data_IF_282478205551
#
_entry.id   IF_282478205551
#
_cell.length_a   1.000
_cell.length_b   1.000
_cell.length_c   1.000
_cell.angle_alpha   90.00
_cell.angle_beta   90.00
_cell.angle_gamma   90.00
#
_symmetry.space_group_name_H-M   'P 1'
#
loop_
_entity.id
_entity.type
_entity.pdbx_description
1 polymer ?
#
# COMPACT_ATOMS: atom_id res chain seq x y z
N UNK A 1 23.25 4.67 19.65
CA UNK A 1 22.91 4.35 18.01
C UNK A 1 21.68 3.71 17.63
N UNK A 2 21.22 4.37 16.20
CA UNK A 2 20.51 3.97 16.06
C UNK A 2 19.86 2.61 15.69
N UNK A 3 18.39 1.53 15.74
CA UNK A 3 18.21 0.33 16.51
C UNK A 3 18.20 0.28 14.44
N UNK A 4 17.75 1.31 13.87
CA UNK A 4 17.07 0.76 12.85
C UNK A 4 17.80 1.60 11.70
N UNK A 5 18.21 1.48 10.19
CA UNK A 5 18.48 2.24 9.15
C UNK A 5 17.09 3.08 8.59
N UNK A 6 16.51 2.67 8.33
CA UNK A 6 14.64 3.02 7.75
C UNK A 6 13.36 2.66 8.73
N UNK A 7 12.64 3.02 9.49
CA UNK A 7 11.76 2.73 9.86
C UNK A 7 10.40 3.25 8.77
N UNK A 8 9.26 1.96 8.54
CA UNK A 8 8.78 2.53 7.44
C UNK A 8 7.01 2.68 8.64
N UNK A 9 6.42 3.64 8.34
CA UNK A 9 5.13 3.78 9.40
C UNK A 9 4.10 3.23 8.01
N UNK A 10 3.11 2.16 8.28
CA UNK A 10 2.37 1.65 7.51
C UNK A 10 3.01 0.07 6.63
N UNK A 11 2.14 -0.86 6.24
CA UNK A 11 2.35 -1.84 5.73
C UNK A 11 1.50 -1.81 4.87
N UNK A 12 0.77 -1.14 3.91
CA UNK A 12 0.17 -1.07 2.70
C UNK A 12 1.40 -1.04 1.29
N UNK A 13 0.11 -0.61 0.40
CA UNK A 13 0.72 -0.58 -1.09
C UNK A 13 2.49 -0.47 -0.52
N UNK A 14 1.94 1.24 -0.70
CA UNK A 14 3.33 1.72 -0.65
C UNK A 14 4.36 1.57 0.39
N UNK A 15 3.82 1.08 1.68
CA UNK A 15 4.83 0.87 2.41
C UNK A 15 5.98 0.02 2.44
N UNK A 16 4.95 -1.59 1.61
CA UNK A 16 5.28 -3.11 1.62
C UNK A 16 6.12 -2.79 0.42
N UNK A 17 5.70 -2.21 -0.65
CA UNK A 17 6.73 -2.06 -2.02
C UNK A 17 8.04 -1.47 -1.55
N UNK A 18 7.84 -0.20 -0.76
CA UNK A 18 8.83 0.46 -0.29
C UNK A 18 9.90 -0.10 0.24
N UNK A 19 9.49 -0.97 1.59
CA UNK A 19 10.20 -1.98 2.16
C UNK A 19 11.20 -3.00 1.33
N UNK A 20 10.54 -3.42 -0.04
CA UNK A 20 10.80 -4.55 -0.74
C UNK A 20 11.49 -3.78 -1.55
N UNK A 21 11.99 -2.80 -1.62
CA UNK A 21 12.86 -2.02 -2.59
C UNK A 21 14.04 -1.52 -1.86
N UNK A 22 13.86 -0.69 -0.93
CA UNK A 22 15.09 -0.40 -0.02
C UNK A 22 15.89 -1.74 0.49
N UNK A 23 15.28 -2.72 0.46
CA UNK A 23 15.91 -4.18 0.44
C UNK A 23 16.40 -4.88 -0.29
N UNK A 24 15.78 -4.21 -1.89
CA UNK A 24 16.84 -5.11 -2.50
C UNK A 24 17.85 -3.93 -3.29
N UNK A 25 17.78 -2.83 -2.93
CA UNK A 25 18.74 -1.64 -3.18
C UNK A 25 20.49 -2.36 -3.05
N UNK A 26 21.31 -2.11 -4.11
CA UNK A 26 22.40 -2.59 -4.15
C UNK A 26 23.17 -1.22 -3.24
N UNK A 27 23.48 -1.65 -2.31
CA UNK A 27 24.20 -0.41 -1.33
C UNK A 27 25.62 -0.76 -0.73
N UNK A 28 26.51 -0.36 0.00
CA UNK A 28 27.79 -1.12 0.58
C UNK A 28 27.48 -1.98 1.67
N UNK A 29 26.40 -1.85 2.43
CA UNK A 29 25.68 -2.83 3.13
C UNK A 29 24.21 -3.04 3.34
N UNK A 30 23.77 -3.86 3.55
CA UNK A 30 22.14 -3.91 3.76
C UNK A 30 21.83 -3.34 5.01
N UNK A 31 20.53 -2.49 4.31
CA UNK A 31 20.16 -1.49 5.55
C UNK A 31 19.12 -2.68 6.00
N UNK A 32 18.89 -2.06 7.62
CA UNK A 32 18.27 -2.56 8.59
C UNK A 32 16.67 -2.36 8.80
N UNK A 33 15.81 -2.76 8.01
CA UNK A 33 14.18 -1.77 8.10
C UNK A 33 13.55 -2.34 9.06
N UNK A 34 12.86 -1.22 9.83
CA UNK A 34 11.57 -1.33 10.70
C UNK A 34 10.29 -1.22 9.47
N UNK A 35 8.95 -2.02 9.27
CA UNK A 35 8.28 -1.79 8.60
C UNK A 35 6.90 -2.01 9.95
N UNK A 36 6.12 -0.74 10.29
CA UNK A 36 5.31 -1.17 11.02
C UNK A 36 3.93 -0.84 10.82
N UNK A 37 2.90 -1.61 11.11
CA UNK A 37 1.72 -2.02 11.09
C UNK A 37 0.85 -1.97 12.42
N UNK A 38 -0.09 -1.37 12.14
CA UNK A 38 -1.37 -1.59 12.88
C UNK A 38 -1.97 -2.81 13.25
N UNK A 39 -2.06 -3.28 12.27
CA UNK A 39 -2.44 -4.93 11.99
C UNK A 39 -1.87 -5.62 10.49
N UNK A 40 -1.48 -6.82 10.91
CA UNK A 40 -0.91 -7.54 10.18
C UNK A 40 -1.81 -8.52 9.18
N UNK A 41 -3.12 -8.67 10.09
CA UNK A 41 -4.46 -9.09 9.10
C UNK A 41 -4.57 -8.54 7.70
N UNK A 42 -5.15 -9.53 7.01
CA UNK A 42 -5.66 -9.10 5.78
C UNK A 42 -6.34 -7.94 5.95
N UNK A 43 -6.67 -7.09 4.96
CA UNK A 43 -7.60 -5.40 5.25
C UNK A 43 -8.51 -5.83 4.33
N UNK A 44 -9.58 -6.21 5.01
CA UNK A 44 -11.17 -5.73 4.02
C UNK A 44 -11.10 -4.32 3.86
N UNK A 45 -11.34 -3.86 2.44
CA UNK A 45 -12.21 -2.56 2.35
C UNK A 45 -12.35 -2.52 0.76
N UNK A 46 -12.81 -1.94 -0.15
CA UNK A 46 -13.76 -1.52 -1.06
C UNK A 46 -12.75 -0.94 -1.84
N UNK A 47 -11.38 -0.65 -1.38
CA UNK A 47 -10.60 0.68 -2.02
C UNK A 47 -9.17 -0.05 -2.53
N UNK A 48 -9.24 0.32 -4.16
CA UNK A 48 -7.83 -0.01 -4.68
C UNK A 48 -7.53 -1.23 -5.43
N UNK A 49 -8.80 -2.04 -5.53
CA UNK A 49 -9.25 -3.15 -6.18
C UNK A 49 -8.45 -3.37 -7.76
N UNK A 50 -8.43 -2.12 -8.32
CA UNK A 50 -7.90 -1.91 -9.86
C UNK A 50 -6.64 -1.85 -10.25
N UNK A 51 -5.23 -2.56 -10.18
CA UNK A 51 -4.24 -2.04 -10.49
C UNK A 51 -4.14 -1.71 -12.22
N UNK A 52 -3.28 -0.49 -12.47
CA UNK A 52 -3.17 0.42 -13.97
C UNK A 52 -2.67 -0.48 -14.66
N UNK A 53 -2.27 -0.53 -16.34
CA UNK A 53 -1.16 -1.30 -16.58
C UNK A 53 0.01 -0.73 -16.00
N UNK A 54 0.04 1.39 -15.85
CA UNK A 54 1.37 1.54 -15.30
C UNK A 54 1.65 1.33 -14.17
N UNK A 55 1.04 0.81 -13.20
CA UNK A 55 1.69 0.42 -11.97
C UNK A 55 1.62 -1.40 -12.30
N UNK A 56 1.49 -2.46 -12.68
CA UNK A 56 1.96 -3.59 -13.22
C UNK A 56 3.03 -3.68 -13.65
N UNK A 57 3.54 -2.52 -14.34
CA UNK A 57 4.80 -2.32 -15.18
C UNK A 57 5.59 -1.84 -13.58
N UNK A 58 5.50 -0.95 -12.97
CA UNK A 58 5.74 -0.57 -11.78
C UNK A 58 6.27 -1.77 -10.61
N UNK A 59 5.51 -2.68 -10.68
CA UNK A 59 5.87 -3.77 -10.09
C UNK A 59 6.55 -4.73 -10.90
N UNK A 60 6.75 -4.88 -12.13
CA UNK A 60 7.95 -5.36 -12.40
C UNK A 60 9.07 -4.69 -12.42
N UNK A 61 9.31 -3.29 -12.45
CA UNK A 61 10.21 -2.64 -12.13
C UNK A 61 11.00 -2.79 -10.70
N UNK A 62 10.19 -3.06 -9.94
CA UNK A 62 10.42 -3.52 -8.26
C UNK A 62 10.57 -5.18 -8.31
N UNK A 63 10.21 -5.73 -9.20
CA UNK A 63 10.50 -7.59 -9.40
C UNK A 63 8.88 -8.21 -8.13
N UNK A 64 8.28 -7.33 -8.35
CA UNK A 64 6.99 -7.50 -7.71
C UNK A 64 5.76 -7.64 -8.11
N UNK A 65 5.92 -8.09 -9.49
CA UNK A 65 5.35 -8.98 -10.51
C UNK A 65 4.36 -9.85 -10.47
N UNK A 66 5.02 -10.53 -9.36
CA UNK A 66 4.04 -12.24 -8.70
C UNK A 66 3.63 -11.91 -7.92
N UNK A 67 3.35 -10.79 -7.32
CA UNK A 67 1.93 -10.08 -5.99
C UNK A 67 0.79 -9.95 -6.52
N UNK A 68 0.65 -10.65 -7.74
CA UNK A 68 -0.61 -9.88 -8.19
C UNK A 68 -1.12 -11.86 -9.06
N UNK A 69 -0.27 -12.63 -9.24
CA UNK A 69 -0.45 -13.89 -9.04
C UNK A 69 -1.24 -14.89 -7.65
N UNK A 70 -2.37 -15.55 -8.15
CA UNK A 70 -2.99 -16.48 -7.03
C UNK A 70 -3.64 -15.75 -6.01
N UNK A 71 -3.91 -14.87 -6.18
CA UNK A 71 -4.92 -14.08 -5.39
C UNK A 71 -6.70 -13.97 -6.38
N UNK A 72 -6.51 -14.84 -7.11
CA UNK A 72 -7.85 -14.54 -7.84
C UNK A 72 -7.69 -13.04 -8.85
N UNK A 73 -6.91 -12.74 -9.32
CA UNK A 73 -6.87 -11.55 -9.95
C UNK A 73 -7.11 -11.63 -11.14
N UNK A 74 -7.85 -10.86 -11.81
CA UNK A 74 -8.58 -10.91 -13.12
C UNK A 74 -7.78 -9.88 -13.63
N UNK A 75 -7.62 -10.13 -15.33
CA UNK A 75 -7.14 -9.45 -16.36
C UNK A 75 -8.02 -8.45 -16.93
N UNK A 76 -7.88 -6.75 -17.03
CA UNK A 76 -8.56 -5.80 -17.34
C UNK A 76 -7.56 -5.20 -18.24
N UNK A 77 -8.35 -5.27 -19.99
CA UNK A 77 -7.74 -4.61 -20.83
C UNK A 77 -8.46 -3.44 -21.66
N UNK A 78 -9.42 -2.71 -20.38
CA UNK A 78 -9.46 -1.32 -20.61
C UNK A 78 -10.83 -1.40 -20.14
N UNK A 79 -11.52 -0.34 -20.72
CA UNK A 79 -12.65 0.17 -19.60
C UNK A 79 -14.11 0.10 -21.13
N UNK A 80 -15.16 -0.14 -20.62
CA UNK A 80 -15.99 0.23 -21.20
C UNK A 80 -17.36 1.77 -20.38
N UNK A 81 -17.70 2.62 -21.00
CA UNK A 81 -18.60 3.24 -20.79
C UNK A 81 -19.47 3.19 -21.55
N UNK A 82 -20.37 3.61 -20.75
CA UNK A 82 -22.28 3.80 -20.69
C UNK A 82 -22.49 4.69 -20.48
N UNK A 83 -23.45 5.30 -21.91
CA UNK A 83 -24.38 6.58 -21.34
C UNK A 83 -25.68 6.07 -22.95
N UNK A 84 -27.15 6.24 -21.93
CA UNK A 84 -28.12 5.98 -22.50
C UNK A 84 -28.10 5.07 -23.51
N UNK A 85 -27.82 3.88 -23.14
CA UNK A 85 -28.05 2.92 -24.19
C UNK A 85 -26.57 2.54 -25.05
N UNK A 86 -25.49 3.76 -25.20
CA UNK A 86 -24.81 3.90 -26.49
C UNK A 86 -23.63 3.27 -25.38
N UNK A 87 -22.89 2.11 -25.72
CA UNK A 87 -21.89 1.62 -25.18
C UNK A 87 -20.52 2.27 -25.92
N UNK A 88 -19.29 2.61 -25.07
CA UNK A 88 -18.28 3.16 -25.67
C UNK A 88 -16.71 2.01 -25.05
N UNK A 89 -16.06 1.18 -25.79
CA UNK A 89 -15.21 0.44 -25.81
C UNK A 89 -14.19 1.47 -25.90
N UNK A 90 -13.26 1.15 -24.52
CA UNK A 90 -12.30 2.04 -24.37
C UNK A 90 -10.97 1.23 -24.44
N UNK A 91 -10.44 0.29 -25.24
CA UNK A 91 -9.35 -0.33 -24.85
C UNK A 91 -7.80 0.29 -24.55
N UNK A 92 -6.99 -0.32 -23.56
CA UNK A 92 -6.36 0.13 -23.58
C UNK A 92 -5.13 0.44 -24.47
N UNK A 93 -3.99 1.43 -24.70
CA UNK A 93 -2.72 1.49 -25.77
C UNK A 93 -1.99 0.02 -25.62
N UNK A 94 -2.16 -0.26 -26.96
CA UNK A 94 -1.26 -1.46 -27.39
C UNK A 94 -1.31 -3.04 -26.71
N UNK A 95 -0.92 -3.48 -26.49
CA UNK A 95 -0.97 -4.58 -25.55
C UNK A 95 -1.54 -4.94 -24.28
N UNK A 96 -1.09 -3.10 -23.45
CA UNK A 96 -1.21 -3.02 -21.95
C UNK A 96 -2.14 -3.66 -21.22
N UNK A 97 -2.17 -4.07 -20.12
CA UNK A 97 -3.06 -4.69 -19.49
C UNK A 97 -3.04 -4.54 -17.79
N UNK A 98 -3.84 -4.05 -17.37
CA UNK A 98 -3.74 -4.37 -15.52
C UNK A 98 -4.80 -5.20 -15.31
N UNK A 99 -4.59 -5.84 -13.66
CA UNK A 99 -5.42 -6.44 -12.92
C UNK A 99 -6.16 -5.88 -11.64
N UNK A 100 -6.86 -6.59 -11.95
CA UNK A 100 -8.56 -6.42 -10.99
C UNK A 100 -8.16 -7.27 -10.06
N UNK A 101 -8.12 -6.99 -8.32
CA UNK A 101 -8.28 -8.30 -7.81
C UNK A 101 -8.39 -7.57 -5.96
N UNK A 102 -8.90 -8.72 -5.54
CA UNK A 102 -9.53 -8.41 -3.76
C UNK A 102 -8.39 -7.69 -3.58
N UNK A 103 -8.29 -6.32 -2.60
CA UNK A 103 -7.43 -5.40 -2.19
C UNK A 103 -6.43 -6.15 -1.46
N UNK A 104 -7.29 -6.93 -0.03
CA UNK A 104 -6.91 -7.23 1.14
C UNK A 104 -5.30 -8.71 0.56
N UNK A 105 -5.51 -9.19 -0.12
CA UNK A 105 -5.15 -10.68 -0.74
C UNK A 105 -3.51 -9.69 -1.05
N UNK A 106 -3.89 -8.48 -2.46
CA UNK A 106 -2.97 -8.11 -2.76
C UNK A 106 -1.47 -7.20 -1.68
N UNK A 107 -2.58 -6.52 -0.50
CA UNK A 107 -1.49 -6.25 0.36
C UNK A 107 -0.78 -7.52 0.85
N UNK A 108 -1.61 -8.97 1.52
CA UNK A 108 -0.74 -9.83 2.08
C UNK A 108 0.24 -10.20 1.28
N UNK A 109 0.18 -10.68 -0.56
CA UNK A 109 1.11 -10.69 -1.39
C UNK A 109 2.25 -9.84 -0.89
N UNK A 110 2.04 -8.38 -0.92
CA UNK A 110 3.44 -7.54 -1.09
C UNK A 110 4.10 -7.24 0.39
N UNK A 111 3.38 -7.69 1.50
CA UNK A 111 3.58 -7.95 2.57
C UNK A 111 4.84 -9.17 2.64
N UNK A 112 4.41 -10.01 2.37
CA UNK A 112 5.30 -11.49 1.99
C UNK A 112 6.43 -10.95 1.21
N UNK A 113 6.00 -10.43 0.07
CA UNK A 113 7.24 -10.02 -0.15
C UNK A 113 8.25 -8.95 -0.10
N UNK A 114 7.78 -8.51 1.24
CA UNK A 114 9.09 -7.68 1.88
C UNK A 114 9.34 -8.57 2.82
N UNK A 115 8.42 -9.22 3.59
CA UNK A 115 9.41 -10.37 4.91
C UNK A 115 10.31 -11.44 4.31
N UNK A 116 10.21 -11.60 2.88
CA UNK A 116 11.55 -12.60 2.51
C UNK A 116 12.47 -12.24 2.48
N UNK A 117 13.05 -10.87 2.67
CA UNK A 117 14.20 -10.16 3.18
C UNK A 117 14.34 -10.06 4.67
N UNK A 118 15.67 -11.17 5.04
CA UNK A 118 16.62 -11.03 6.14
C UNK A 118 16.94 -9.87 6.73
N UNK A 119 16.98 -8.46 6.22
CA UNK A 119 16.95 -6.98 6.44
C UNK A 119 15.81 -6.12 6.75
N UNK A 120 14.63 -6.97 6.81
CA UNK A 120 13.36 -6.46 6.68
C UNK A 120 12.38 -7.26 8.06
N UNK A 121 12.58 -5.89 9.31
CA UNK A 121 11.55 -6.61 10.23
C UNK A 121 10.45 -6.22 10.71
N UNK A 122 9.10 -6.84 9.84
CA UNK A 122 7.55 -6.48 9.79
C UNK A 122 7.21 -6.59 11.45
N UNK A 123 6.76 -5.57 11.74
CA UNK A 123 6.43 -5.33 13.20
C UNK A 123 4.71 -5.01 13.09
N UNK A 124 4.11 -5.49 13.81
CA UNK A 124 2.49 -5.80 14.47
C UNK A 124 2.78 -4.58 15.39
N UNK A 125 2.43 -3.40 14.92
CA UNK A 125 2.37 -2.04 16.08
C UNK A 125 1.75 -1.10 15.96
N UNK A 126 1.23 -0.26 16.18
CA UNK A 126 0.59 1.09 16.17
C UNK A 126 1.12 2.23 16.37
N UNK A 127 1.98 2.91 15.63
CA UNK A 127 2.60 4.13 15.55
C UNK A 127 1.83 5.45 16.35
N UNK A 128 2.58 5.90 17.71
CA UNK A 128 1.78 7.23 18.15
C UNK A 128 1.96 8.52 17.83
N UNK A 129 3.24 8.68 17.61
CA UNK A 129 4.93 9.68 17.59
C UNK A 129 5.81 9.66 16.81
N UNK A 130 6.01 10.77 16.09
CA UNK A 130 7.57 10.60 15.30
C UNK A 130 7.97 11.08 16.89
N UNK A 131 9.06 10.72 17.08
CA UNK A 131 10.43 11.32 17.23
C UNK A 131 11.46 12.16 17.20
N UNK A 132 11.69 13.56 17.55
CA UNK A 132 12.33 14.23 17.00
C UNK A 132 13.68 14.70 18.21
N UNK A 133 14.56 15.41 18.15
CA UNK A 133 15.81 15.48 18.87
C UNK A 133 16.50 16.78 17.82
N UNK A 134 16.65 17.61 18.13
CA UNK A 134 17.62 19.02 17.86
C UNK A 134 16.23 19.05 16.27
N UNK A 135 15.75 19.05 16.46
CA UNK A 135 14.65 19.63 14.65
C UNK A 135 15.01 18.32 13.87
N UNK A 136 15.70 17.43 14.04
CA UNK A 136 15.77 16.05 13.58
C UNK A 136 14.83 15.01 13.92
N UNK A 137 14.09 14.07 12.69
CA UNK A 137 13.37 12.90 13.21
C UNK A 137 14.25 12.39 13.24
N UNK A 138 14.23 11.24 14.92
CA UNK A 138 15.35 9.82 14.89
C UNK A 138 14.31 8.93 15.18
N UNK A 139 13.02 8.87 14.56
CA UNK A 139 12.63 7.38 15.46
C UNK A 139 11.06 7.89 15.17
N UNK A 140 10.23 6.71 15.76
CA UNK A 140 8.79 6.55 15.98
C UNK A 140 8.61 6.25 17.31
N UNK A 141 7.65 6.45 18.13
CA UNK A 141 7.29 5.79 19.13
C UNK A 141 5.68 4.86 18.71
N UNK A 142 5.67 4.17 19.19
CA UNK A 142 4.68 2.84 18.85
C UNK A 142 4.39 1.70 19.85
N UNK A 143 3.44 1.48 19.64
CA UNK A 143 3.07 0.38 20.55
C UNK A 143 2.57 -1.03 20.02
N UNK A 144 2.96 -2.16 20.40
CA UNK A 144 2.75 -3.55 20.34
C UNK A 144 1.79 -3.92 21.20
N UNK A 145 1.12 -4.60 20.12
CA UNK A 145 -0.35 -5.25 21.06
C UNK A 145 -0.09 -5.63 22.65
N UNK A 146 -0.80 -5.39 23.92
CA UNK A 146 -0.55 -5.71 25.16
C UNK A 146 1.13 -5.48 25.80
N UNK A 147 1.36 -4.44 24.94
CA UNK A 147 2.95 -4.07 25.29
C UNK A 147 2.86 -2.47 25.50
N UNK A 148 3.77 -2.17 26.52
CA UNK A 148 4.39 -0.84 26.18
C UNK A 148 4.52 0.12 25.17
N UNK A 149 4.57 1.02 25.54
CA UNK A 149 5.57 2.20 24.52
C UNK A 149 6.28 1.84 24.36
N UNK A 150 7.37 1.79 23.25
CA UNK A 150 8.93 2.01 23.07
C UNK A 150 9.04 2.45 21.96
N UNK A 151 10.66 2.72 22.20
CA UNK A 151 10.78 3.53 20.92
C UNK A 151 11.81 2.98 19.23
N UNK A 152 11.30 2.76 18.04
CA UNK A 152 11.87 2.64 17.09
C UNK A 152 12.64 3.40 16.26
N UNK A 153 14.17 3.79 16.94
CA UNK A 153 15.27 4.56 16.52
C UNK A 153 15.53 4.44 14.97
N UNK A 154 15.75 5.65 14.24
CA UNK A 154 15.89 5.25 12.59
C UNK A 154 17.20 6.57 12.30
N UNK A 155 17.39 6.57 11.27
CA UNK A 155 18.40 7.37 10.50
C UNK A 155 17.45 7.98 9.32
N UNK A 156 16.61 7.43 9.08
CA UNK A 156 15.26 7.82 8.29
C UNK A 156 14.06 7.15 8.77
N UNK A 157 13.22 8.10 8.24
CA UNK A 157 11.40 7.62 8.45
C UNK A 157 10.42 7.65 7.75
N UNK A 158 10.02 6.74 6.82
CA UNK A 158 8.91 6.76 6.06
C UNK A 158 7.97 6.92 6.49
N UNK A 159 6.99 7.84 5.88
CA UNK A 159 5.56 7.82 7.01
C UNK A 159 4.48 7.15 5.67
N UNK A 160 4.02 6.20 5.44
CA UNK A 160 3.17 5.47 4.55
C UNK A 160 1.21 5.21 5.20
N UNK A 161 1.46 5.99 6.24
CA UNK A 161 0.05 5.22 6.74
C UNK A 161 -1.25 5.71 5.98
N UNK A 162 -1.65 5.91 4.92
CA UNK A 162 -2.43 5.77 3.66
C UNK A 162 -3.37 7.18 3.94
N UNK A 163 -4.72 7.97 3.85
CA UNK A 163 -5.39 8.38 3.24
C UNK A 163 -5.67 9.31 4.38
N UNK A 164 -5.75 8.58 5.28
CA UNK A 164 -5.95 9.13 6.65
C UNK A 164 -5.00 9.37 7.56
N UNK A 165 -4.17 9.64 7.50
CA UNK A 165 -2.69 10.07 8.18
C UNK A 165 -2.72 10.56 8.85
N UNK A 166 -2.10 10.24 10.09
CA UNK A 166 -2.28 11.22 11.32
C UNK A 166 -0.61 12.28 11.29
N UNK A 167 0.09 11.63 10.40
CA UNK A 167 1.12 12.50 10.59
C UNK A 167 1.22 13.56 9.24
N UNK A 168 0.44 13.53 8.50
CA UNK A 168 0.56 14.21 7.43
C UNK A 168 0.52 15.99 7.50
N UNK A 169 -0.18 16.53 8.35
CA UNK A 169 0.09 17.86 8.94
C UNK A 169 1.55 18.29 9.62
N UNK A 170 2.17 17.32 10.75
CA UNK A 170 2.86 17.48 10.63
C UNK A 170 4.11 17.10 10.11
N UNK A 171 4.38 16.28 9.09
CA UNK A 171 5.19 16.06 8.31
C UNK A 171 5.59 17.52 6.84
N UNK A 172 4.58 17.70 6.58
CA UNK A 172 4.01 19.05 5.68
C UNK A 172 3.91 20.32 5.84
N UNK A 173 4.27 20.62 7.19
CA UNK A 173 4.17 22.25 7.30
C UNK A 173 5.27 22.69 7.02
N UNK A 174 5.47 24.25 6.44
CA UNK A 174 3.96 24.65 6.70
C UNK A 174 2.69 24.50 5.59
N UNK A 175 3.14 24.08 4.16
CA UNK A 175 2.75 23.81 3.15
C UNK A 175 1.19 22.76 3.02
N UNK A 176 1.03 22.38 4.64
CA UNK A 176 0.24 21.27 4.75
C UNK A 176 -1.67 21.80 4.08
N UNK A 177 -1.66 21.12 3.58
CA UNK A 177 -3.47 21.47 3.10
C UNK A 177 -4.33 20.50 3.15
N UNK A 178 -5.46 20.87 4.39
CA UNK A 178 -6.09 20.42 4.50
C UNK A 178 -7.36 19.66 3.54
N UNK A 179 -7.57 18.23 3.24
CA UNK A 179 -8.19 17.35 2.14
C UNK A 179 -9.29 17.62 2.55
N UNK A 180 -10.45 18.09 1.89
CA UNK A 180 -11.32 18.40 1.00
C UNK A 180 -12.19 17.22 0.62
N UNK A 181 -13.52 16.51 1.04
CA UNK A 181 -14.14 15.08 0.61
C UNK A 181 -15.25 15.90 -0.31
N UNK A 182 -14.95 15.19 -1.54
CA UNK A 182 -16.07 15.83 -2.61
C UNK A 182 -17.12 14.88 -2.75
N UNK A 183 -17.40 13.27 -2.51
CA UNK A 183 -17.78 12.92 -2.97
C UNK A 183 -17.71 11.64 -2.31
N UNK A 184 -18.86 10.56 -1.72
CA UNK A 184 -18.24 9.29 -1.46
C UNK A 184 -18.52 8.01 -2.24
N UNK A 185 -17.74 7.16 -2.35
CA UNK A 185 -18.29 5.72 -3.01
C UNK A 185 -19.08 4.61 -1.91
N UNK A 186 -19.99 3.70 -2.59
CA UNK A 186 -20.44 2.94 -2.21
C UNK A 186 -20.24 1.25 -2.94
N UNK A 187 -19.68 0.46 -2.49
CA UNK A 187 -19.15 -0.50 -3.39
C UNK A 187 -20.02 -1.58 -2.33
N UNK A 188 -20.38 -2.81 -3.14
CA UNK A 188 -21.13 -4.06 -2.87
C UNK A 188 -20.56 -5.25 -4.42
N UNK A 189 -20.25 -6.40 -3.65
CA UNK A 189 -20.36 -7.39 -4.40
C UNK A 189 -21.43 -8.05 -5.32
N UNK A 190 -21.36 -8.50 -6.12
CA UNK A 190 -22.55 -9.12 -6.88
C UNK A 190 -22.30 -10.28 -7.01
N UNK A 191 -23.11 -11.54 -7.08
CA UNK A 191 -22.78 -13.14 -6.99
C UNK A 191 -23.14 -13.02 -8.41
N UNK A 192 -22.30 -14.27 -9.45
CA UNK A 192 -23.01 -14.32 -11.01
C UNK A 192 -24.50 -14.76 -10.58
N UNK A 193 -24.76 -15.61 -9.83
CA UNK A 193 -26.34 -16.25 -9.68
C UNK A 193 -27.14 -14.92 -9.44
N UNK A 194 -26.77 -13.82 -8.80
CA UNK A 194 -28.24 -12.64 -8.81
C UNK A 194 -27.74 -12.14 -10.80
N UNK A 195 -26.66 -12.00 -11.01
CA UNK A 195 -26.61 -11.56 -12.35
C UNK A 195 -27.76 -11.66 -13.70
N UNK A 196 -28.62 -11.33 -13.52
CA UNK A 196 -29.73 -11.93 -14.47
C UNK A 196 -29.57 -11.18 -16.27
N UNK A 197 -28.71 -12.31 -17.12
CA UNK A 197 -28.12 -11.49 -18.12
C UNK A 197 -29.21 -10.05 -19.02
N UNK A 198 -30.28 -10.26 -18.58
CA UNK A 198 -31.62 -9.28 -18.99
C UNK A 198 -30.62 -7.68 -18.67
N UNK A 199 -29.45 -7.48 -17.15
CA UNK A 199 -29.50 -6.08 -16.79
C UNK A 199 -27.85 -5.90 -17.58
N UNK A 200 -27.16 -6.52 -18.58
CA UNK A 200 -25.89 -6.15 -18.61
C UNK A 200 -25.60 -5.14 -20.33
N UNK A 201 -27.19 -5.71 -20.96
CA UNK A 201 -27.33 -4.71 -22.43
C UNK A 201 -28.40 -4.05 -22.41
#
# INVERSE_FOLDING_TARGET
>A
MADYDVVIIGAGIAGSAMAHALATMQVVRPLKIALLERSLAEPDRIVGELLQPGGIEALKKLGLQDTTDNIGAIPVHGYAVLNAGTTVHIPYPGAAEGRSFHHGRFIVQLREAAMKHSNVETIEATVSELVEESGKITGVRARRKDKEEEIFSAGLTIVADGCFSKFRNRVLRPSAKRPKTKSHFVGASISREKLSLATLL
#
